data_IF_641223536927
#
_entry.id   IF_641223536927
#
_cell.length_a   1.000
_cell.length_b   1.000
_cell.length_c   1.000
_cell.angle_alpha   90.00
_cell.angle_beta   90.00
_cell.angle_gamma   90.00
#
_symmetry.space_group_name_H-M   'P 1'
#
loop_
_entity.id
_entity.type
_entity.pdbx_description
1 polymer ?
#
# COMPACT_ATOMS: atom_id res chain seq x y z
N UNK A 1 3.90 25.90 12.35
CA UNK A 1 4.67 25.73 11.49
C UNK A 1 4.26 24.91 10.72
N UNK A 2 4.59 24.70 9.55
CA UNK A 2 3.76 23.74 8.53
C UNK A 2 5.18 22.34 7.88
N UNK A 3 4.76 21.61 9.05
CA UNK A 3 5.90 20.24 8.33
C UNK A 3 5.34 19.65 7.17
N UNK A 4 6.29 19.52 6.60
CA UNK A 4 6.28 18.78 4.92
C UNK A 4 7.50 17.68 4.94
N UNK A 5 6.46 16.65 4.83
CA UNK A 5 7.22 14.89 5.09
C UNK A 5 6.82 14.37 3.50
N UNK A 6 8.13 13.85 2.93
CA UNK A 6 8.48 13.27 1.80
C UNK A 6 7.68 11.66 2.00
N UNK A 7 6.60 11.54 0.93
CA UNK A 7 6.43 10.49 0.76
C UNK A 7 6.14 9.58 -0.79
N UNK A 8 6.15 8.21 -0.89
CA UNK A 8 5.90 8.28 -2.03
C UNK A 8 5.10 7.16 -2.40
N UNK A 9 4.46 6.98 -3.68
CA UNK A 9 2.98 5.83 -3.48
C UNK A 9 3.58 4.51 -4.58
N UNK A 10 2.76 3.63 -4.60
CA UNK A 10 3.19 2.89 -5.91
C UNK A 10 1.56 2.42 -6.63
N UNK A 11 1.37 2.47 -7.78
CA UNK A 11 -0.06 1.82 -7.84
C UNK A 11 0.21 1.38 -9.48
N UNK A 12 -0.64 0.09 -9.44
CA UNK A 12 -0.95 -0.63 -10.38
C UNK A 12 -1.86 -0.45 -11.11
N UNK A 13 -2.42 -0.91 -12.44
CA UNK A 13 -3.66 -1.07 -13.11
C UNK A 13 -4.73 -1.05 -11.82
N UNK A 14 -5.42 -0.22 -12.30
CA UNK A 14 -6.53 0.05 -11.67
C UNK A 14 -6.86 0.43 -9.93
N UNK A 15 -5.85 0.42 -9.71
CA UNK A 15 -5.60 0.79 -8.67
C UNK A 15 -5.95 2.30 -7.76
N UNK A 16 -6.56 2.24 -6.91
CA UNK A 16 -6.90 3.88 -5.77
C UNK A 16 -6.00 3.48 -4.89
N UNK A 17 -5.80 4.98 -4.94
CA UNK A 17 -4.91 5.75 -3.54
C UNK A 17 -6.26 7.11 -3.27
N UNK A 18 -6.56 6.65 -1.87
CA UNK A 18 -7.81 8.08 -1.48
C UNK A 18 -7.21 8.78 -0.46
N UNK A 19 -7.44 9.83 -0.31
CA UNK A 19 -7.35 10.97 0.39
C UNK A 19 -7.84 10.51 2.01
N UNK A 20 -7.00 10.10 2.63
CA UNK A 20 -7.60 10.01 4.34
C UNK A 20 -7.28 11.18 4.95
N UNK A 21 -8.31 11.29 5.58
CA UNK A 21 -8.11 12.24 6.62
C UNK A 21 -7.28 12.24 8.01
N UNK A 22 -6.51 13.35 8.21
CA UNK A 22 -5.73 12.59 9.37
C UNK A 22 -5.29 13.82 10.12
N UNK A 23 -5.33 13.53 11.50
CA UNK A 23 -4.94 14.42 12.69
C UNK A 23 -3.23 15.37 11.86
N UNK A 24 -4.22 17.00 11.85
CA UNK A 24 -3.18 17.90 11.27
C UNK A 24 -2.66 17.73 10.00
N UNK A 25 -2.89 16.69 9.05
CA UNK A 25 -3.00 16.48 7.49
C UNK A 25 -3.49 17.50 6.84
N UNK A 26 -3.10 18.24 6.00
CA UNK A 26 -3.35 19.26 4.87
C UNK A 26 -4.05 18.82 3.47
N UNK A 27 -3.18 18.58 3.07
CA UNK A 27 -3.04 18.02 1.61
C UNK A 27 -1.53 17.09 1.48
N UNK A 28 -2.20 16.28 0.30
CA UNK A 28 -0.84 15.70 -0.57
C UNK A 28 -0.37 16.77 -1.41
N UNK A 29 0.96 16.85 -1.78
CA UNK A 29 1.20 17.39 -2.85
C UNK A 29 2.19 16.47 -3.72
N UNK A 30 1.84 16.35 -5.23
CA UNK A 30 2.45 15.27 -5.93
C UNK A 30 3.46 16.09 -6.80
N UNK A 31 5.03 15.80 -6.96
CA UNK A 31 6.18 16.72 -7.55
C UNK A 31 6.54 15.67 -8.82
N UNK A 32 6.57 14.30 -8.45
CA UNK A 32 7.27 13.38 -10.09
C UNK A 32 6.13 12.10 -9.79
N UNK A 33 6.33 12.04 -11.19
CA UNK A 33 5.48 10.36 -11.38
C UNK A 33 6.15 9.73 -12.35
N UNK A 34 6.54 8.59 -11.90
CA UNK A 34 7.50 7.54 -12.66
C UNK A 34 6.89 6.16 -12.92
N UNK A 35 7.40 5.91 -14.28
CA UNK A 35 6.39 4.41 -14.87
C UNK A 35 7.94 3.74 -14.74
N UNK A 36 7.51 2.15 -14.01
CA UNK A 36 8.33 1.51 -13.87
C UNK A 36 7.65 -0.18 -14.74
N UNK A 37 8.62 -0.32 -15.88
CA UNK A 37 7.99 -1.58 -16.48
C UNK A 37 7.95 -0.86 -18.00
N UNK A 38 7.50 -2.08 -19.05
CA UNK A 38 7.32 -1.49 -20.63
C UNK A 38 6.14 -1.44 -20.64
N UNK A 39 5.64 -0.56 -20.97
CA UNK A 39 3.88 -0.44 -21.26
C UNK A 39 3.64 1.32 -21.35
N UNK A 40 2.45 1.27 -20.98
CA UNK A 40 1.63 2.35 -20.43
C UNK A 40 0.93 2.64 -19.62
N UNK A 41 0.45 3.90 -19.14
CA UNK A 41 0.12 4.29 -17.99
C UNK A 41 -0.54 5.24 -18.00
N UNK A 42 -1.89 5.45 -17.39
CA UNK A 42 -2.37 7.01 -16.89
C UNK A 42 -2.50 7.60 -15.62
N UNK A 43 -2.31 8.63 -15.10
CA UNK A 43 -2.84 8.89 -13.45
C UNK A 43 -3.24 9.91 -14.17
N UNK A 44 -4.88 9.34 -13.00
CA UNK A 44 -6.04 10.54 -13.05
C UNK A 44 -6.59 11.21 -11.66
N UNK A 45 -6.40 12.65 -11.55
CA UNK A 45 -7.34 13.03 -10.05
C UNK A 45 -8.78 12.84 -10.13
N UNK A 46 -9.36 12.06 -9.13
CA UNK A 46 -10.93 12.57 -8.83
C UNK A 46 -11.19 13.22 -8.26
N UNK A 47 -12.64 13.67 -8.12
CA UNK A 47 -13.64 13.91 -7.11
C UNK A 47 -14.95 13.60 -7.16
N UNK A 48 -15.77 13.75 -6.51
CA UNK A 48 -17.13 13.83 -6.68
C UNK A 48 -17.58 14.47 -8.16
N UNK A 49 -17.17 15.31 -8.54
CA UNK A 49 -17.78 15.90 -9.51
C UNK A 49 -16.73 15.74 -11.44
N UNK A 50 -15.19 15.92 -11.02
CA UNK A 50 -14.28 15.75 -11.29
C UNK A 50 -13.70 14.61 -11.67
N UNK A 51 -12.82 14.41 -13.10
CA UNK A 51 -11.88 13.83 -12.96
C UNK A 51 -10.27 14.66 -14.19
N UNK A 52 -9.68 14.51 -13.56
CA UNK A 52 -8.29 15.25 -14.72
C UNK A 52 -7.14 14.33 -14.85
N UNK A 53 -6.61 14.03 -16.10
CA UNK A 53 -5.41 13.47 -16.53
C UNK A 53 -4.41 14.39 -16.23
N UNK A 54 -3.29 13.95 -14.76
CA UNK A 54 -2.29 14.19 -14.10
C UNK A 54 -1.11 13.81 -15.02
N UNK A 55 -1.07 12.68 -15.38
CA UNK A 55 0.06 11.92 -16.59
C UNK A 55 -0.21 11.36 -17.28
N UNK A 56 0.63 11.26 -18.39
CA UNK A 56 -0.02 10.10 -19.58
C UNK A 56 1.52 9.73 -19.90
N UNK A 57 2.22 8.20 -19.22
CA UNK A 57 3.28 7.82 -19.31
C UNK A 57 3.66 6.35 -20.17
N UNK A 58 4.43 6.61 -21.27
CA UNK A 58 4.85 5.20 -21.84
C UNK A 58 6.74 4.77 -21.72
N UNK A 59 6.81 3.67 -22.36
CA UNK A 59 7.75 3.49 -22.47
C UNK A 59 8.95 4.58 -22.34
N UNK A 60 9.06 5.27 -23.89
CA UNK A 60 9.67 6.15 -24.29
C UNK A 60 9.58 7.82 -23.42
N UNK A 61 8.79 8.15 -22.35
CA UNK A 61 8.42 8.87 -21.60
C UNK A 61 8.40 7.83 -20.34
N UNK A 62 8.83 7.58 -19.32
CA UNK A 62 8.71 6.76 -18.51
C UNK A 62 8.38 7.80 -16.37
N UNK A 63 8.79 9.02 -17.01
CA UNK A 63 8.56 9.91 -16.31
C UNK A 63 8.33 11.28 -16.42
N UNK A 64 7.36 12.36 -15.38
CA UNK A 64 6.74 13.25 -15.69
C UNK A 64 6.72 14.24 -14.21
N UNK A 65 7.45 15.22 -14.25
CA UNK A 65 6.82 16.39 -13.24
C UNK A 65 5.60 16.79 -13.65
N UNK A 66 5.23 16.82 -12.04
CA UNK A 66 4.20 17.59 -11.55
C UNK A 66 3.64 18.65 -11.22
N UNK A 67 2.83 19.11 -10.64
CA UNK A 67 2.20 19.66 -9.55
C UNK A 67 1.09 19.85 -9.32
N UNK A 68 0.51 18.49 -8.55
CA UNK A 68 -0.82 18.38 -8.35
C UNK A 68 -1.03 18.29 -6.75
N UNK A 69 -1.91 19.31 -6.47
CA UNK A 69 -2.67 18.85 -4.92
C UNK A 69 -3.73 17.90 -4.92
N UNK A 70 -4.21 17.36 -3.71
CA UNK A 70 -4.55 16.02 -3.59
C UNK A 70 -5.49 16.63 -1.88
N UNK A 71 -6.42 17.06 -1.44
CA UNK A 71 -7.09 17.19 -0.23
C UNK A 71 -8.57 17.15 0.08
N UNK A 72 -8.74 17.24 1.16
CA UNK A 72 -10.45 16.99 1.18
C UNK A 72 -11.42 17.67 0.59
N UNK A 73 -11.26 18.47 0.17
CA UNK A 73 -12.07 19.94 -0.63
C UNK A 73 -12.41 19.81 -2.13
N UNK A 74 -11.09 19.03 -2.82
CA UNK A 74 -10.80 19.50 -3.89
C UNK A 74 -10.88 18.02 -4.52
N UNK A 75 -9.73 16.98 -5.07
CA UNK A 75 -8.66 15.98 -5.28
C UNK A 75 -9.38 15.25 -4.19
N UNK A 76 -10.03 13.80 -3.70
CA UNK A 76 -9.92 12.77 -2.70
C UNK A 76 -9.67 11.39 -3.50
N UNK A 77 -9.14 11.21 -4.73
CA UNK A 77 -8.45 9.77 -5.24
C UNK A 77 -7.38 10.21 -6.29
N UNK A 78 -6.45 9.41 -6.51
CA UNK A 78 -5.48 9.25 -7.46
C UNK A 78 -5.98 7.66 -8.18
N UNK A 79 -6.45 7.97 -9.42
CA UNK A 79 -6.61 6.10 -10.29
C UNK A 79 -5.23 6.22 -11.04
N UNK A 80 -4.46 4.84 -10.80
CA UNK A 80 -3.89 4.55 -12.25
C UNK A 80 -4.60 3.60 -13.21
N UNK A 81 -4.50 3.95 -14.58
CA UNK A 81 -4.99 3.26 -15.53
C UNK A 81 -3.83 2.94 -16.44
N UNK A 82 -3.75 1.25 -16.58
CA UNK A 82 -2.42 1.35 -17.38
C UNK A 82 -2.52 -0.47 -17.57
N UNK A 83 -1.09 -0.94 -18.41
CA UNK A 83 -0.96 -2.27 -19.19
C UNK A 83 -0.82 -3.02 -17.11
N UNK A 84 -1.33 -4.03 -17.30
CA UNK A 84 -1.06 -5.05 -15.93
C UNK A 84 0.11 -5.45 -15.22
N UNK A 85 1.23 -5.43 -16.28
CA UNK A 85 2.36 -5.43 -16.16
C UNK A 85 3.76 -4.25 -15.81
N UNK A 86 2.52 -3.21 -15.68
CA UNK A 86 3.57 -1.94 -15.56
C UNK A 86 3.17 -1.80 -13.90
N UNK A 87 3.81 -0.66 -13.08
CA UNK A 87 3.69 0.10 -11.87
C UNK A 87 3.91 1.40 -11.99
N UNK A 88 3.35 2.39 -11.65
CA UNK A 88 3.08 3.59 -11.64
C UNK A 88 3.97 4.60 -10.13
N UNK A 89 5.30 5.07 -9.76
CA UNK A 89 5.40 5.28 -8.31
C UNK A 89 4.81 6.96 -8.65
N UNK A 90 4.23 7.61 -7.81
CA UNK A 90 4.48 9.00 -7.87
C UNK A 90 4.74 9.69 -6.51
N UNK A 91 5.75 10.59 -6.35
CA UNK A 91 6.24 10.85 -5.21
C UNK A 91 5.92 12.55 -5.39
N UNK A 92 5.84 12.69 -3.75
CA UNK A 92 5.16 14.23 -3.55
C UNK A 92 5.80 14.40 -2.19
N UNK A 93 5.32 15.43 -1.21
CA UNK A 93 5.02 15.59 0.05
C UNK A 93 4.18 16.06 0.86
N UNK A 94 4.05 15.57 1.91
CA UNK A 94 2.41 15.48 2.67
C UNK A 94 2.54 16.56 3.68
N UNK A 95 2.47 17.54 3.62
CA UNK A 95 2.02 18.93 4.32
C UNK A 95 0.82 18.90 4.94
N UNK A 96 1.54 18.95 6.41
CA UNK A 96 0.65 19.19 7.45
C UNK A 96 0.94 20.36 8.63
N UNK A 97 -0.15 20.68 9.98
CA UNK A 97 0.21 21.58 10.97
C UNK A 97 1.24 20.78 11.94
N UNK A 98 2.05 21.25 13.02
CA UNK A 98 2.64 20.81 13.93
C UNK A 98 1.41 20.79 15.11
N UNK A 99 1.12 19.31 15.24
CA UNK A 99 0.37 18.71 16.35
C UNK A 99 1.13 18.79 17.73
N UNK A 100 1.28 19.26 18.49
CA UNK A 100 1.78 18.94 19.84
C UNK A 100 1.53 17.42 19.79
N UNK A 101 2.49 16.89 19.70
CA UNK A 101 2.11 15.50 19.49
C UNK A 101 2.34 15.26 21.19
N UNK A 102 1.67 14.17 21.68
CA UNK A 102 1.46 13.28 22.45
C UNK A 102 1.98 12.42 21.73
N UNK A 103 2.87 11.80 22.05
CA UNK A 103 3.88 10.75 21.48
C UNK A 103 3.60 9.51 21.39
N UNK A 104 2.54 9.53 20.15
CA UNK A 104 2.03 8.50 19.19
C UNK A 104 3.23 8.11 18.69
N UNK A 105 3.63 6.29 19.11
CA UNK A 105 4.32 5.88 18.57
C UNK A 105 4.49 5.64 17.04
N UNK A 106 4.44 6.13 16.14
CA UNK A 106 4.50 5.87 14.31
C UNK A 106 5.14 4.72 14.08
N UNK A 107 5.38 3.38 14.93
CA UNK A 107 5.57 2.65 14.10
C UNK A 107 4.76 2.23 12.43
N UNK A 108 5.42 3.23 11.43
CA UNK A 108 4.47 2.80 10.16
C UNK A 108 4.24 0.99 10.17
N UNK A 109 2.43 1.13 10.42
CA UNK A 109 2.07 -0.24 10.07
C UNK A 109 1.87 -0.18 8.68
N UNK A 110 3.24 -0.56 8.02
CA UNK A 110 2.38 -1.56 6.91
C UNK A 110 1.81 -2.90 7.03
N UNK A 111 0.04 -2.42 7.11
CA UNK A 111 -0.71 -2.76 7.15
C UNK A 111 -0.96 -3.86 5.72
N UNK A 112 0.22 -4.41 5.78
CA UNK A 112 -0.01 -5.90 5.08
C UNK A 112 -1.21 -6.24 5.78
N UNK A 113 -2.33 -6.92 5.41
CA UNK A 113 -3.71 -7.73 5.75
C UNK A 113 -3.25 -9.24 6.47
N UNK A 114 -2.54 -8.98 7.00
CA UNK A 114 -2.20 -10.31 7.88
C UNK A 114 -3.21 -11.43 8.29
N UNK A 115 -4.32 -10.30 8.33
CA UNK A 115 -5.42 -11.17 9.17
C UNK A 115 -5.97 -12.01 7.83
N UNK A 116 -6.34 -10.96 6.98
CA UNK A 116 -6.91 -11.73 5.65
C UNK A 116 -6.20 -12.27 4.91
N UNK A 117 -5.19 -12.73 4.86
CA UNK A 117 -3.80 -13.65 4.25
C UNK A 117 -3.72 -15.04 5.09
N UNK A 118 -3.41 -14.54 6.64
CA UNK A 118 -3.48 -15.61 7.65
C UNK A 118 -5.01 -17.17 7.27
N UNK A 119 -6.26 -16.41 6.68
CA UNK A 119 -7.49 -17.37 6.34
C UNK A 119 -6.96 -18.37 5.29
N UNK A 120 -6.01 -17.74 4.42
CA UNK A 120 -5.48 -18.36 2.91
C UNK A 120 -4.66 -18.97 2.90
N UNK A 121 -3.32 -18.84 3.97
CA UNK A 121 -2.45 -20.50 4.41
C UNK A 121 -2.86 -21.60 4.94
N UNK A 122 -2.09 -22.23 4.04
CA UNK A 122 -2.62 -23.92 4.56
C UNK A 122 -2.45 -23.87 5.76
N UNK A 123 -3.19 -24.49 6.52
CA UNK A 123 -3.26 -24.62 8.05
C UNK A 123 -1.95 -24.97 8.57
N UNK A 124 -1.35 -26.44 7.90
CA UNK A 124 0.03 -26.57 8.23
C UNK A 124 1.68 -25.47 7.98
N UNK A 125 0.79 -24.40 7.67
CA UNK A 125 1.73 -22.94 7.35
C UNK A 125 1.48 -22.44 8.61
N UNK A 126 0.63 -22.06 9.25
CA UNK A 126 0.58 -21.01 10.39
C UNK A 126 0.96 -21.52 11.56
N UNK A 127 1.42 -20.31 12.11
CA UNK A 127 2.02 -20.52 13.80
C UNK A 127 0.66 -20.50 14.42
N UNK A 128 -0.11 -21.52 14.98
CA UNK A 128 -1.25 -21.85 15.79
C UNK A 128 -0.91 -21.81 16.97
N UNK A 129 -1.85 -21.02 17.74
CA UNK A 129 -1.67 -21.09 19.46
C UNK A 129 -2.45 -22.09 19.81
N UNK A 130 -2.18 -22.63 21.46
CA UNK A 130 -2.81 -23.87 21.68
C UNK A 130 -4.53 -24.00 21.58
N UNK A 131 -5.02 -23.01 21.48
CA UNK A 131 -6.17 -22.75 21.20
C UNK A 131 -6.83 -23.78 19.71
N UNK A 132 -6.31 -22.86 18.89
CA UNK A 132 -6.62 -23.02 17.71
C UNK A 132 -6.19 -23.83 17.07
N UNK A 133 -5.26 -24.80 17.44
CA UNK A 133 -4.27 -26.12 17.54
C UNK A 133 -5.73 -27.14 18.15
N UNK A 134 -6.24 -26.56 18.98
CA UNK A 134 -7.30 -27.86 19.23
C UNK A 134 -8.58 -28.10 18.78
N UNK A 135 -8.88 -27.01 17.92
CA UNK A 135 -10.15 -27.10 17.13
C UNK A 135 -9.35 -27.60 15.95
N UNK A 136 -8.40 -28.18 15.68
CA UNK A 136 -8.22 -28.53 14.07
C UNK A 136 -8.43 -30.37 14.07
N UNK A 137 -9.19 -30.72 12.89
CA UNK A 137 -9.60 -31.93 12.79
C UNK A 137 -8.39 -33.32 13.41
N UNK A 138 -8.32 -34.08 13.25
CA UNK A 138 -7.26 -35.56 13.70
C UNK A 138 -6.33 -35.32 12.79
N UNK A 139 -7.14 -35.06 11.32
CA UNK A 139 -5.80 -35.66 10.01
C UNK A 139 -4.98 -34.07 9.99
N UNK A 140 -5.80 -32.81 10.45
CA UNK A 140 -4.74 -31.79 10.04
C UNK A 140 -3.60 -31.21 10.94
N UNK A 141 -3.97 -31.81 12.40
CA UNK A 141 -3.19 -31.98 13.48
C UNK A 141 -2.13 -33.11 13.20
N UNK A 142 -2.10 -34.20 12.20
CA UNK A 142 -0.70 -34.81 11.99
C UNK A 142 -0.23 -33.98 10.99
N UNK A 143 -1.06 -33.35 10.13
CA UNK A 143 0.05 -32.86 9.01
C UNK A 143 0.78 -31.58 9.74
N UNK A 144 -0.34 -30.65 10.19
CA UNK A 144 0.97 -29.54 11.27
C UNK A 144 2.14 -30.17 11.74
N UNK A 145 1.67 -31.02 12.63
CA UNK A 145 2.71 -31.52 13.42
C UNK A 145 4.57 -32.33 12.62
N UNK A 146 3.79 -32.56 11.42
CA UNK A 146 4.69 -33.44 10.44
C UNK A 146 5.87 -32.05 9.50
N UNK A 147 5.32 -31.07 9.39
CA UNK A 147 6.15 -30.08 8.80
C UNK A 147 6.40 -29.02 9.93
N UNK A 148 5.79 -28.60 10.93
CA UNK A 148 7.00 -27.95 12.26
C UNK A 148 8.02 -28.98 12.78
N UNK A 149 7.65 -30.31 12.40
CA UNK A 149 9.33 -30.84 12.84
C UNK A 149 9.94 -31.22 11.61
N UNK A 150 9.39 -30.60 10.33
CA UNK A 150 10.79 -30.60 8.86
C UNK A 150 11.17 -29.05 9.20
N UNK A 151 10.70 -28.12 9.41
CA UNK A 151 11.01 -26.79 9.87
C UNK A 151 12.15 -26.56 10.79
N UNK A 152 11.92 -27.56 11.46
CA UNK A 152 13.31 -27.64 12.95
C UNK A 152 14.20 -28.31 12.67
N UNK A 153 14.45 -29.45 11.64
CA UNK A 153 15.23 -29.77 10.94
C UNK A 153 16.28 -28.58 9.80
N UNK A 154 15.40 -27.82 9.50
CA UNK A 154 16.03 -27.24 8.43
C UNK A 154 16.37 -26.21 9.20
N UNK A 155 16.13 -25.66 10.18
CA UNK A 155 16.84 -24.20 11.18
C UNK A 155 18.00 -25.01 11.85
N UNK A 156 18.42 -26.45 12.15
CA UNK A 156 19.54 -26.99 12.12
C UNK A 156 20.68 -27.26 11.79
N UNK A 157 20.74 -26.69 10.25
CA UNK A 157 21.38 -27.20 9.54
C UNK A 157 22.15 -25.46 8.73
#
# INVERSE_FOLDING_TARGET
MIKRTFFGLSLRDKQKFTYKEENGLLCYTFTQIVLVGTGEAKIYGLSSNKKILIASLKGKQNQCQCKFIMDENNFTHLICLGDESTSVHVLGYKLGKQVQEKEENYQQENLVFKDEFRALQPVEERELDSDEFELLSKKDKKEYKKKQKQKQKLENY
#
